data_IF_715510608816
#
_entry.id   IF_715510608816
#
_cell.length_a   1.000
_cell.length_b   1.000
_cell.length_c   1.000
_cell.angle_alpha   90.00
_cell.angle_beta   90.00
_cell.angle_gamma   90.00
#
_symmetry.space_group_name_H-M   'P 1'
#
loop_
_entity.id
_entity.type
_entity.pdbx_description
1 polymer ?
#
# COMPACT_ATOMS: atom_id res chain seq x y z
N UNK A 1 16.34 -0.11 -1.35
CA UNK A 1 15.38 -0.44 -0.52
C UNK A 1 14.77 -2.30 -0.01
N UNK A 2 14.97 -2.11 1.61
CA UNK A 2 14.15 -3.06 1.82
C UNK A 2 13.28 -3.15 2.83
N UNK A 3 12.13 -3.49 2.29
CA UNK A 3 10.04 -3.41 2.83
C UNK A 3 10.11 -4.97 3.17
N UNK A 4 9.05 -4.80 3.77
CA UNK A 4 8.81 -6.21 4.76
C UNK A 4 7.38 -6.10 4.04
N UNK A 5 7.36 -7.65 3.57
CA UNK A 5 6.23 -7.66 2.97
C UNK A 5 5.61 -9.58 3.55
N UNK A 6 4.18 -9.21 4.09
CA UNK A 6 3.90 -10.44 4.48
C UNK A 6 2.50 -10.33 3.51
N UNK A 7 2.95 -12.13 2.92
CA UNK A 7 1.69 -12.66 1.93
C UNK A 7 0.24 -13.48 2.99
N UNK A 8 -0.82 -13.42 2.45
CA UNK A 8 -1.52 -13.75 3.60
C UNK A 8 -2.72 -14.76 1.93
N UNK A 9 -3.30 -16.43 2.64
CA UNK A 9 -4.38 -16.80 2.12
C UNK A 9 -5.40 -16.16 2.89
N UNK A 10 -6.60 -15.29 2.09
CA UNK A 10 -7.61 -14.32 2.34
C UNK A 10 -7.60 -13.02 3.10
N UNK A 11 -8.71 -12.02 2.33
CA UNK A 11 -8.74 -10.74 2.67
C UNK A 11 -8.75 -10.76 4.49
N UNK A 12 -9.63 -11.36 5.55
CA UNK A 12 -9.31 -11.16 6.49
C UNK A 12 -8.25 -11.49 7.45
N UNK A 13 -7.32 -12.21 6.58
CA UNK A 13 -5.78 -12.21 7.22
C UNK A 13 -5.15 -10.88 7.23
N UNK A 14 -5.52 -10.50 5.96
CA UNK A 14 -4.69 -9.21 5.60
C UNK A 14 -4.66 -8.41 6.06
N UNK A 15 -6.13 -7.99 6.57
CA UNK A 15 -6.68 -6.60 7.51
C UNK A 15 -5.93 -6.36 8.41
N UNK A 16 -6.39 -7.78 9.17
CA UNK A 16 -6.12 -7.90 11.09
C UNK A 16 -4.62 -7.95 11.09
N UNK A 17 -3.77 -8.08 10.03
CA UNK A 17 -2.33 -8.04 10.17
C UNK A 17 -2.39 -6.26 10.19
N UNK A 18 -2.63 -5.76 8.80
CA UNK A 18 -2.21 -4.30 8.84
C UNK A 18 -3.00 -3.37 9.81
N UNK A 19 -4.41 -3.93 10.20
CA UNK A 19 -4.79 -3.03 11.55
C UNK A 19 -3.83 -3.11 12.20
N UNK A 20 -3.01 -3.86 12.92
CA UNK A 20 -2.15 -4.71 13.89
C UNK A 20 -1.07 -3.52 13.68
N UNK A 21 -0.26 -3.18 12.46
CA UNK A 21 0.78 -2.73 11.90
C UNK A 21 0.57 -0.97 12.04
N UNK A 22 -0.77 -0.56 11.50
CA UNK A 22 -1.16 0.55 12.06
C UNK A 22 -1.43 1.05 13.08
N UNK A 23 -1.50 0.09 14.19
CA UNK A 23 -1.81 0.72 15.27
C UNK A 23 -0.16 0.39 16.71
N UNK A 24 0.59 -0.07 15.96
CA UNK A 24 2.06 0.07 16.06
C UNK A 24 2.40 1.48 15.56
N UNK A 25 1.87 1.92 14.88
CA UNK A 25 2.31 3.40 14.16
C UNK A 25 3.60 3.04 12.80
N UNK A 26 3.21 2.01 12.19
CA UNK A 26 3.90 2.34 10.97
C UNK A 26 3.32 2.15 9.96
N UNK A 27 3.23 2.77 8.98
CA UNK A 27 2.31 3.14 7.09
C UNK A 27 2.93 0.86 6.51
N UNK A 28 1.44 0.72 5.90
CA UNK A 28 1.25 0.00 5.12
C UNK A 28 0.84 0.23 3.80
N UNK A 29 1.26 -0.46 2.30
CA UNK A 29 0.57 -0.40 1.51
C UNK A 29 -0.27 -1.78 1.41
N UNK A 30 -1.44 -1.90 0.96
CA UNK A 30 -1.83 -3.27 0.53
C UNK A 30 -2.39 -3.09 -0.95
N UNK A 31 -1.63 -4.63 -1.65
CA UNK A 31 -1.98 -5.37 -3.19
C UNK A 31 -2.80 -6.22 -2.75
N UNK A 32 -3.17 -6.74 -4.03
CA UNK A 32 -3.97 -8.19 -4.41
C UNK A 32 -3.66 -8.53 -5.56
N UNK A 33 -3.63 -10.08 -5.68
CA UNK A 33 -3.16 -10.44 -7.30
C UNK A 33 -4.05 -11.49 -6.80
N UNK A 34 -3.95 -12.62 -7.91
CA UNK A 34 -4.57 -14.07 -8.15
C UNK A 34 -4.14 -14.71 -7.52
N UNK A 35 -2.93 -14.30 -6.37
CA UNK A 35 -2.32 -15.83 -5.17
C UNK A 35 -2.39 -15.26 -3.90
N UNK A 36 -3.19 -13.96 -3.94
CA UNK A 36 -3.84 -13.42 -2.47
C UNK A 36 -3.73 -12.06 -2.53
N UNK A 37 -3.31 -11.92 -0.73
CA UNK A 37 -3.43 -10.73 -0.13
C UNK A 37 -1.70 -10.31 0.21
N UNK A 38 -1.69 -9.16 -0.18
CA UNK A 38 -0.51 -8.40 0.75
C UNK A 38 0.20 -7.32 1.37
N UNK A 39 0.42 -7.35 2.73
CA UNK A 39 0.81 -6.43 3.30
C UNK A 39 2.34 -6.01 3.61
N UNK A 40 2.50 -4.89 2.95
CA UNK A 40 3.88 -4.19 3.06
C UNK A 40 4.11 -2.76 3.46
N UNK A 41 4.95 -3.24 4.62
CA UNK A 41 5.69 -2.37 5.55
C UNK A 41 6.34 -1.37 4.59
N UNK A 42 5.97 0.07 5.24
CA UNK A 42 7.00 1.08 3.73
C UNK A 42 7.49 2.36 5.27
N UNK A 43 8.50 2.50 4.57
CA UNK A 43 8.88 4.11 5.65
C UNK A 43 8.27 5.14 5.46
N UNK A 44 8.63 6.11 6.05
CA UNK A 44 7.48 7.17 6.15
C UNK A 44 7.94 8.11 4.56
N UNK A 45 9.51 7.87 3.66
CA UNK A 45 9.89 8.31 2.85
C UNK A 45 9.03 7.67 1.58
N UNK A 46 9.12 6.01 1.83
CA UNK A 46 8.04 5.25 0.72
C UNK A 46 6.66 5.99 0.48
N UNK A 47 6.14 5.65 1.92
CA UNK A 47 4.77 6.37 1.87
C UNK A 47 4.33 7.92 1.30
N UNK A 48 5.23 9.23 1.40
CA UNK A 48 5.68 10.11 0.71
C UNK A 48 5.47 10.02 -0.99
N UNK A 49 6.23 9.22 -1.40
CA UNK A 49 6.89 8.96 -2.77
C UNK A 49 5.63 8.35 -3.58
N UNK A 50 4.37 7.28 -2.62
CA UNK A 50 3.27 7.06 -3.01
C UNK A 50 2.18 7.96 -2.96
N UNK A 51 2.15 8.53 -2.31
CA UNK A 51 1.24 9.79 -2.57
C UNK A 51 1.25 11.09 -3.54
N UNK A 52 2.89 11.57 -3.86
CA UNK A 52 3.02 11.98 -4.94
C UNK A 52 3.21 11.66 -5.98
N UNK A 53 3.15 10.28 -6.31
CA UNK A 53 2.67 8.93 -7.27
C UNK A 53 1.45 9.56 -7.96
N UNK A 54 0.48 9.23 -6.61
CA UNK A 54 -1.21 9.29 -7.12
C UNK A 54 -1.91 10.61 -7.29
N UNK A 55 -1.05 11.79 -6.71
CA UNK A 55 -1.54 13.08 -6.97
C UNK A 55 -0.66 13.14 -8.28
N UNK A 56 0.23 12.99 -8.99
CA UNK A 56 0.67 12.98 -10.54
C UNK A 56 -0.44 12.13 -11.61
N UNK A 57 -0.62 10.83 -10.85
CA UNK A 57 -1.59 10.22 -11.83
C UNK A 57 -2.70 10.75 -11.97
N UNK A 58 -3.42 11.12 -11.04
CA UNK A 58 -5.01 11.82 -11.03
C UNK A 58 -4.75 12.84 -11.66
N UNK A 59 -3.56 13.97 -11.73
CA UNK A 59 -3.16 14.97 -12.41
C UNK A 59 -3.36 14.64 -14.30
N UNK A 60 -2.67 13.10 -14.53
CA UNK A 60 -2.46 13.26 -15.76
C UNK A 60 -3.48 12.36 -16.30
N UNK A 61 -4.21 11.93 -15.29
CA UNK A 61 -5.31 11.56 -15.82
C UNK A 61 -6.64 12.66 -16.57
N UNK A 62 -6.85 13.26 -15.68
CA UNK A 62 -7.42 14.92 -15.51
C UNK A 62 -7.16 15.29 -16.88
N UNK A 63 -5.30 15.45 -17.40
CA UNK A 63 -4.95 16.29 -18.43
C UNK A 63 -5.66 15.46 -20.02
N UNK A 64 -5.28 14.01 -19.77
CA UNK A 64 -5.41 13.37 -21.05
C UNK A 64 -6.95 13.10 -21.63
N UNK A 65 -7.74 13.84 -20.61
CA UNK A 65 -9.50 14.36 -20.79
C UNK A 65 -9.92 15.57 -21.69
N UNK A 66 -8.61 16.62 -21.58
CA UNK A 66 -8.60 17.82 -22.90
C UNK A 66 -8.39 17.75 -23.73
#
# INVERSE_FOLDING_TARGET
MAKITFGFCGAEKAHAVQKGIRAAGFRTINTSDEHGFYVHVITAEENRQHIEDIRNHELEALRAKE
#
